data_IF_186606368743
#
_entry.id   IF_186606368743
#
_cell.length_a   1.000
_cell.length_b   1.000
_cell.length_c   1.000
_cell.angle_alpha   90.00
_cell.angle_beta   90.00
_cell.angle_gamma   90.00
#
_symmetry.space_group_name_H-M   'P 1'
#
loop_
_entity.id
_entity.type
_entity.pdbx_description
1 polymer ?
#
# COMPACT_ATOMS: atom_id res chain seq x y z
N UNK A 1 -27.64 6.37 2.88
CA UNK A 1 -26.59 6.49 3.56
C UNK A 1 -24.97 6.07 2.46
N UNK A 2 -24.08 6.37 2.61
CA UNK A 2 -23.33 5.78 2.09
C UNK A 2 -22.61 4.97 2.92
N UNK A 3 -22.68 3.79 2.24
CA UNK A 3 -21.61 2.71 2.99
C UNK A 3 -19.96 2.86 3.28
N UNK A 4 -19.73 3.54 4.35
CA UNK A 4 -18.02 3.49 4.77
C UNK A 4 -17.46 2.27 5.19
N UNK A 5 -16.25 2.28 5.60
CA UNK A 5 -15.45 1.17 5.67
C UNK A 5 -15.91 1.56 7.62
N UNK A 6 -16.47 2.17 7.94
CA UNK A 6 -17.20 1.81 9.20
C UNK A 6 -18.21 1.00 9.58
N UNK A 7 -19.09 0.37 8.28
CA UNK A 7 -19.61 -0.95 8.34
C UNK A 7 -19.18 -1.87 8.26
N UNK A 8 -18.07 -2.11 8.12
CA UNK A 8 -17.03 -3.36 8.08
C UNK A 8 -16.25 -3.11 9.72
N UNK A 9 -16.86 -4.37 10.46
CA UNK A 9 -16.18 -4.16 11.76
C UNK A 9 -14.93 -3.34 11.84
N UNK A 10 -14.37 -2.29 12.81
CA UNK A 10 -13.10 -2.30 13.13
C UNK A 10 -12.42 -3.31 14.14
N UNK A 11 -11.39 -3.68 13.65
CA UNK A 11 -10.73 -4.75 15.23
C UNK A 11 -10.67 -4.22 16.46
N UNK A 12 -10.93 -4.31 17.41
CA UNK A 12 -10.63 -3.18 18.77
C UNK A 12 -9.17 -3.21 18.42
N UNK A 13 -8.30 -1.64 18.36
CA UNK A 13 -7.25 -2.03 18.71
C UNK A 13 -7.04 -1.85 19.91
N UNK A 14 -5.74 -2.57 20.43
CA UNK A 14 -5.22 -2.62 21.38
C UNK A 14 -4.38 -1.39 21.32
N UNK A 15 -5.03 -0.15 22.32
CA UNK A 15 -4.43 1.29 22.28
C UNK A 15 -3.73 0.92 23.21
N UNK A 16 -2.24 0.46 23.12
CA UNK A 16 -0.67 1.26 24.03
C UNK A 16 -0.46 2.85 23.87
N UNK A 17 -1.28 2.93 25.20
CA UNK A 17 -0.74 4.74 25.56
C UNK A 17 0.37 4.89 25.75
N UNK A 18 1.06 5.23 24.42
CA UNK A 18 2.23 5.98 24.87
C UNK A 18 2.69 7.16 23.92
N UNK A 19 2.19 7.86 24.24
CA UNK A 19 2.91 9.11 23.43
C UNK A 19 2.21 9.55 22.18
N UNK A 20 1.37 10.65 22.12
CA UNK A 20 0.99 11.19 20.72
C UNK A 20 2.46 10.95 19.41
N UNK A 21 2.96 10.29 19.47
CA UNK A 21 4.46 10.50 18.26
C UNK A 21 3.73 10.91 16.76
N UNK A 22 4.51 11.76 16.21
CA UNK A 22 4.29 11.98 14.61
C UNK A 22 3.87 10.71 13.65
N UNK A 23 2.56 10.85 13.46
CA UNK A 23 1.49 10.24 12.90
C UNK A 23 2.36 9.43 10.95
N UNK A 24 1.87 8.72 10.55
CA UNK A 24 1.94 8.11 9.47
C UNK A 24 2.14 9.17 8.25
N UNK A 25 1.20 9.98 8.58
CA UNK A 25 0.62 10.85 7.67
C UNK A 25 1.04 12.34 8.02
N UNK A 26 1.74 12.68 8.77
CA UNK A 26 1.98 13.78 9.33
C UNK A 26 3.64 14.26 8.76
N UNK A 27 3.59 13.61 7.24
CA UNK A 27 4.98 13.71 6.50
C UNK A 27 5.77 15.56 6.81
N UNK A 28 4.86 16.62 7.18
CA UNK A 28 5.53 17.45 7.14
C UNK A 28 6.38 18.00 8.54
N UNK A 29 5.54 17.34 9.50
CA UNK A 29 6.14 17.23 11.35
C UNK A 29 6.97 16.47 11.09
N UNK A 30 7.17 15.05 10.65
CA UNK A 30 8.55 14.17 10.39
C UNK A 30 9.69 15.14 9.81
N UNK A 31 9.49 15.56 8.28
CA UNK A 31 10.55 16.79 8.35
C UNK A 31 10.70 17.52 8.45
N UNK A 32 10.24 18.14 9.59
CA UNK A 32 10.27 19.25 10.44
C UNK A 32 10.75 19.25 11.74
N UNK A 33 10.54 17.94 12.31
CA UNK A 33 11.44 17.32 13.13
C UNK A 33 12.78 17.24 12.98
N UNK A 34 12.93 16.57 11.68
CA UNK A 34 14.20 15.91 11.15
C UNK A 34 15.22 17.15 10.90
N UNK A 35 14.28 17.93 10.00
CA UNK A 35 15.53 19.56 9.32
C UNK A 35 15.77 20.06 10.73
N UNK A 36 14.67 20.09 12.12
CA UNK A 36 15.55 20.90 13.32
C UNK A 36 17.23 19.76 14.31
N UNK A 37 16.84 18.44 13.49
CA UNK A 37 17.55 17.34 14.38
C UNK A 37 19.24 17.63 13.70
N UNK A 38 18.90 17.73 12.19
CA UNK A 38 20.27 17.69 11.16
C UNK A 38 20.49 19.06 10.82
N UNK A 39 20.24 19.87 10.84
CA UNK A 39 20.55 21.50 11.05
C UNK A 39 21.38 21.88 10.13
N UNK A 40 21.32 20.73 8.59
CA UNK A 40 21.43 21.02 7.42
C UNK A 40 21.02 22.20 6.67
N UNK A 41 21.28 22.87 6.21
CA UNK A 41 21.14 23.92 5.37
C UNK A 41 20.55 23.50 3.91
N UNK A 42 21.12 22.71 3.36
CA UNK A 42 20.21 22.11 2.08
C UNK A 42 18.96 21.10 2.47
N UNK A 43 18.84 20.49 3.44
CA UNK A 43 17.79 19.97 4.13
C UNK A 43 16.50 20.37 4.07
N UNK A 44 17.20 21.61 4.91
CA UNK A 44 16.30 22.63 5.38
C UNK A 44 15.24 23.42 4.34
N UNK A 45 16.44 24.08 3.28
CA UNK A 45 15.95 24.99 1.95
C UNK A 45 15.03 23.33 1.11
N UNK A 46 15.52 22.42 0.99
CA UNK A 46 14.43 21.18 0.35
C UNK A 46 13.35 20.86 0.67
N UNK A 47 13.34 20.94 2.51
CA UNK A 47 12.02 20.74 3.18
C UNK A 47 10.57 22.00 3.22
N UNK A 48 11.46 22.90 3.24
CA UNK A 48 10.95 24.56 3.24
C UNK A 48 10.12 24.78 1.63
N UNK A 49 10.99 24.19 0.60
CA UNK A 49 10.26 24.10 -0.82
C UNK A 49 9.80 23.04 -0.98
N UNK A 50 9.23 22.39 -0.41
CA UNK A 50 8.35 21.01 -1.11
C UNK A 50 7.37 21.10 -1.46
N UNK A 51 7.06 20.87 -2.69
CA UNK A 51 5.19 21.19 -2.96
C UNK A 51 4.48 20.48 -2.24
N UNK A 52 3.23 21.13 -2.12
CA UNK A 52 1.89 20.75 -1.23
C UNK A 52 1.21 19.35 -1.99
N UNK A 53 1.97 19.12 -3.07
CA UNK A 53 1.51 17.82 -4.38
C UNK A 53 2.21 16.40 -3.65
N UNK A 54 3.37 16.68 -3.23
CA UNK A 54 4.27 15.18 -2.43
C UNK A 54 3.70 15.26 -1.22
N UNK A 55 2.44 15.89 -0.39
CA UNK A 55 2.24 15.83 0.89
C UNK A 55 0.23 15.35 1.00
N UNK A 56 -0.17 15.42 -0.54
CA UNK A 56 -1.63 15.79 -0.83
C UNK A 56 -2.28 14.47 -0.23
N UNK A 57 -1.71 13.23 -0.92
CA UNK A 57 -1.72 11.93 -0.46
C UNK A 57 -2.33 11.65 0.96
N UNK A 58 -1.18 12.02 1.88
CA UNK A 58 -1.49 12.13 3.63
C UNK A 58 -2.40 12.74 4.01
N UNK A 59 -2.52 13.75 3.90
CA UNK A 59 -4.26 14.71 4.01
C UNK A 59 -4.91 13.90 3.77
N UNK A 60 -5.21 13.16 3.04
CA UNK A 60 -6.14 12.69 2.24
C UNK A 60 -6.66 11.49 2.97
N UNK A 61 -5.41 10.25 2.84
CA UNK A 61 -5.37 8.72 3.46
C UNK A 61 -5.03 9.20 4.81
N UNK A 62 -5.45 9.29 5.85
CA UNK A 62 -5.70 9.53 6.92
C UNK A 62 -6.02 8.63 8.06
N UNK A 63 -6.76 7.08 7.56
CA UNK A 63 -7.28 6.55 8.28
C UNK A 63 -6.29 5.44 8.45
N UNK A 64 -5.53 5.17 9.70
CA UNK A 64 -4.88 4.13 10.32
C UNK A 64 -5.93 2.54 10.97
N UNK A 65 -7.33 3.24 10.94
CA UNK A 65 -7.34 1.87 11.28
C UNK A 65 -7.68 0.49 10.87
N UNK A 66 -7.45 -0.45 11.29
CA UNK A 66 -7.64 -1.57 11.16
C UNK A 66 -9.22 -2.31 11.00
N UNK A 67 -9.47 -3.09 9.70
CA UNK A 67 -10.61 -3.19 9.89
C UNK A 67 -10.68 -4.71 8.97
N UNK A 68 -11.47 -5.55 9.17
CA UNK A 68 -12.08 -6.71 9.39
C UNK A 68 -12.46 -6.97 7.49
N UNK A 69 -11.32 -6.44 6.64
CA UNK A 69 -11.20 -5.93 5.02
C UNK A 69 -10.47 -7.59 4.48
N UNK A 70 -11.04 -7.75 3.89
CA UNK A 70 -10.47 -8.90 2.55
C UNK A 70 -9.76 -8.24 1.53
N UNK A 71 -8.92 -8.44 1.99
CA UNK A 71 -7.92 -6.85 0.83
C UNK A 71 -7.50 -8.11 -0.46
N UNK A 72 -7.58 -9.06 -0.59
CA UNK A 72 -7.30 -10.06 -1.40
C UNK A 72 -8.94 -9.86 -2.17
N UNK A 73 -9.81 -10.27 -1.95
CA UNK A 73 -10.96 -10.34 -2.68
C UNK A 73 -11.33 -8.84 -2.83
N UNK A 74 -11.24 -7.91 -2.20
CA UNK A 74 -11.60 -6.33 -3.04
C UNK A 74 -10.50 -6.02 -3.80
N UNK A 75 -9.16 -5.98 -4.29
CA UNK A 75 -8.44 -5.65 -5.09
C UNK A 75 -7.79 -6.76 -6.42
N UNK A 76 -8.61 -8.12 -6.17
CA UNK A 76 -7.69 -9.26 -6.91
C UNK A 76 -9.16 -9.91 -7.46
N UNK A 77 -9.14 -10.40 -8.71
CA UNK A 77 -9.76 -11.48 -9.30
C UNK A 77 -9.48 -12.58 -9.03
N UNK A 78 -10.35 -13.82 -8.95
CA UNK A 78 -9.92 -15.13 -8.58
C UNK A 78 -9.06 -15.75 -9.03
N UNK A 79 -8.29 -16.83 -8.28
CA UNK A 79 -6.87 -17.29 -9.06
C UNK A 79 -6.66 -18.67 -7.82
N UNK A 80 -5.40 -19.38 -8.73
CA UNK A 80 -6.05 -20.77 -8.01
C UNK A 80 -5.09 -20.18 -6.07
N UNK A 81 -5.47 -21.51 -5.76
CA UNK A 81 -5.64 -20.98 -4.26
C UNK A 81 -3.81 -20.73 -3.63
N UNK A 82 -3.29 -21.83 -4.13
CA UNK A 82 -1.80 -21.56 -4.03
C UNK A 82 -1.07 -20.08 -4.03
N UNK A 83 -1.80 -19.47 -4.80
CA UNK A 83 -0.93 -17.88 -5.38
C UNK A 83 -2.19 -16.90 -4.73
N UNK A 84 -3.32 -17.81 -4.30
CA UNK A 84 -3.94 -16.49 -3.36
C UNK A 84 -3.52 -16.23 -1.85
N UNK A 85 -2.87 -17.47 -1.50
CA UNK A 85 -2.24 -17.57 -0.29
C UNK A 85 -1.60 -16.99 0.34
N UNK A 86 -0.91 -16.98 -1.00
CA UNK A 86 0.74 -15.79 -0.28
C UNK A 86 0.81 -14.74 -0.47
N UNK A 87 -0.25 -14.55 -1.36
CA UNK A 87 -0.28 -12.84 -1.58
C UNK A 87 -1.16 -12.30 -0.67
N UNK A 88 -2.10 -13.03 -0.57
CA UNK A 88 -3.00 -12.56 0.41
C UNK A 88 -2.29 -12.39 2.17
N UNK A 89 -1.70 -13.46 2.23
CA UNK A 89 -0.96 -13.30 3.78
C UNK A 89 -0.18 -12.57 4.06
N UNK A 90 0.68 -12.03 2.85
CA UNK A 90 1.49 -10.73 2.81
C UNK A 90 0.35 -9.52 2.92
N UNK A 91 -0.09 -9.82 2.23
CA UNK A 91 -1.04 -8.31 2.39
C UNK A 91 -1.72 -8.07 3.77
N UNK A 92 -2.02 -9.15 4.37
CA UNK A 92 -3.02 -9.18 5.47
C UNK A 92 -1.73 -8.34 6.57
N UNK A 93 -0.38 -9.23 6.47
CA UNK A 93 0.77 -8.80 7.56
C UNK A 93 1.08 -7.69 7.29
N UNK A 94 1.17 -7.08 6.53
CA UNK A 94 1.64 -5.62 5.85
C UNK A 94 -0.10 -4.70 6.55
N UNK A 95 -1.45 -4.90 6.48
CA UNK A 95 -2.39 -4.37 6.88
C UNK A 95 -2.26 -3.90 8.54
N UNK A 96 -2.19 -5.45 9.09
CA UNK A 96 -2.04 -5.46 10.28
C UNK A 96 -1.20 -4.95 11.11
N UNK A 97 0.26 -4.66 10.24
CA UNK A 97 1.23 -4.37 11.27
C UNK A 97 1.57 -2.66 10.65
N UNK A 98 1.71 -2.31 9.55
CA UNK A 98 1.80 -0.82 8.94
C UNK A 98 0.67 -0.08 9.05
N UNK A 99 0.59 1.40 10.11
CA UNK A 99 -0.32 2.22 9.69
C UNK A 99 -0.17 3.36 8.38
N UNK A 100 1.16 3.06 7.96
CA UNK A 100 1.11 3.32 6.28
C UNK A 100 0.59 2.90 5.52
N UNK A 101 0.78 1.86 5.56
CA UNK A 101 0.08 0.92 4.31
C UNK A 101 -1.55 0.74 4.49
N UNK A 102 -1.76 0.81 5.75
CA UNK A 102 -3.41 0.51 6.28
C UNK A 102 -4.01 1.83 5.41
N UNK A 103 -3.48 2.95 5.93
CA UNK A 103 -4.18 4.58 5.26
C UNK A 103 -4.10 4.37 4.16
N UNK A 104 -3.39 3.94 3.52
CA UNK A 104 -3.53 4.00 1.72
C UNK A 104 -4.74 2.85 1.06
N UNK A 105 -4.71 1.85 2.11
CA UNK A 105 -5.59 0.82 1.57
C UNK A 105 -7.10 1.59 2.11
N UNK A 106 -7.38 1.59 2.95
CA UNK A 106 -8.53 2.48 3.44
C UNK A 106 -9.14 3.32 2.70
N UNK A 107 -7.98 4.29 2.64
CA UNK A 107 -8.49 5.64 1.18
C UNK A 107 -9.13 4.88 0.09
N UNK A 108 -8.20 4.10 -0.64
CA UNK A 108 -8.73 3.82 -1.94
C UNK A 108 -9.59 3.29 -1.61
N UNK A 109 -9.97 1.88 -0.77
CA UNK A 109 -11.41 1.27 -0.49
C UNK A 109 -12.88 1.99 -0.18
N UNK A 110 -12.34 3.15 0.53
CA UNK A 110 -13.48 4.13 0.97
C UNK A 110 -13.33 5.16 -0.33
N UNK A 111 -12.62 5.69 -1.20
CA UNK A 111 -12.78 6.66 -2.87
C UNK A 111 -13.51 5.61 -2.94
N UNK A 112 -13.46 4.53 -3.65
CA UNK A 112 -14.04 3.16 -4.48
C UNK A 112 -15.70 3.41 -3.86
N UNK A 113 -15.70 2.89 -2.43
CA UNK A 113 -17.18 2.72 -2.12
C UNK A 113 -17.92 4.09 -2.19
N UNK A 114 -17.52 5.34 -1.84
CA UNK A 114 -17.74 6.00 -1.90
C UNK A 114 -18.28 7.07 -2.95
N UNK A 115 -17.65 6.74 -4.38
CA UNK A 115 -17.72 7.28 -5.62
C UNK A 115 -18.22 6.12 -6.49
N UNK A 116 -18.91 5.18 -5.92
CA UNK A 116 -19.22 4.33 -6.68
C UNK A 116 -18.79 3.24 -7.90
N UNK A 117 -17.38 3.63 -7.22
CA UNK A 117 -16.39 3.50 -8.89
C UNK A 117 -15.94 1.73 -8.73
N UNK A 118 -15.89 1.02 -9.79
CA UNK A 118 -16.11 -0.16 -10.16
C UNK A 118 -14.14 -0.62 -9.88
N UNK A 119 -14.14 -1.02 -9.07
CA UNK A 119 -12.52 -1.28 -8.81
C UNK A 119 -12.27 -1.66 -9.60
N UNK A 120 -11.46 -1.99 -10.85
CA UNK A 120 -10.93 -2.78 -11.86
C UNK A 120 -9.91 -3.89 -11.51
N UNK A 121 -10.54 -5.09 -10.48
CA UNK A 121 -9.89 -6.23 -9.98
C UNK A 121 -8.63 -6.35 -11.27
N UNK A 122 -7.70 -6.75 -10.12
CA UNK A 122 -6.31 -7.30 -10.84
C UNK A 122 -6.25 -8.51 -11.08
N UNK A 123 -5.52 -9.11 -12.11
CA UNK A 123 -5.77 -10.52 -12.55
C UNK A 123 -4.33 -10.79 -12.42
N UNK A 124 -3.76 -11.64 -11.41
CA UNK A 124 -2.68 -12.62 -11.14
C UNK A 124 -2.47 -13.17 -12.19
N UNK A 125 -1.14 -12.75 -13.14
CA UNK A 125 -0.43 -14.01 -14.14
C UNK A 125 1.07 -14.29 -13.81
N UNK A 126 0.91 -15.85 -13.70
CA UNK A 126 2.38 -16.97 -13.24
C UNK A 126 3.19 -16.04 -14.46
N UNK A 127 4.01 -15.40 -14.68
CA UNK A 127 5.36 -14.73 -15.02
C UNK A 127 6.44 -14.92 -15.00
N UNK A 128 7.93 -15.54 -15.84
CA UNK A 128 9.09 -15.40 -14.94
C UNK A 128 9.37 -14.05 -14.48
N UNK A 129 8.53 -12.66 -15.29
CA UNK A 129 9.08 -11.30 -15.07
C UNK A 129 8.00 -10.95 -13.60
N UNK A 130 8.56 -9.85 -13.03
CA UNK A 130 7.65 -9.08 -12.42
C UNK A 130 7.05 -7.73 -13.22
N UNK A 131 5.85 -7.41 -13.27
CA UNK A 131 5.41 -6.21 -14.26
C UNK A 131 3.87 -6.33 -13.82
N UNK A 132 3.59 -5.02 -13.65
CA UNK A 132 2.18 -4.12 -13.92
C UNK A 132 1.75 -3.34 -15.20
N UNK A 133 0.61 -4.22 -15.42
CA UNK A 133 -0.18 -3.67 -16.51
C UNK A 133 -1.22 -3.05 -15.99
N UNK A 134 -1.57 -1.65 -16.95
CA UNK A 134 -2.91 -1.41 -16.70
C UNK A 134 -3.40 -0.17 -17.89
N UNK A 135 -3.88 -0.85 -19.43
CA UNK A 135 -4.16 -0.44 -20.32
C UNK A 135 -5.19 -0.15 -20.53
N UNK A 136 -5.55 1.18 -21.10
CA UNK A 136 -6.83 1.40 -21.53
C UNK A 136 -8.48 0.65 -22.26
N UNK A 137 -8.92 -0.14 -21.42
CA UNK A 137 -10.20 -1.18 -22.52
C UNK A 137 -9.13 -2.44 -22.66
N UNK A 138 -8.48 -2.75 -21.41
CA UNK A 138 -7.80 -4.30 -21.07
C UNK A 138 -7.73 -4.19 -19.51
N UNK A 139 -7.92 -5.36 -19.11
CA UNK A 139 -7.97 -5.85 -18.11
C UNK A 139 -7.01 -4.99 -17.32
N UNK A 140 -7.07 -5.51 -16.22
CA UNK A 140 -5.49 -4.77 -15.20
C UNK A 140 -4.76 -6.14 -14.41
N UNK A 141 -3.83 -6.26 -14.78
CA UNK A 141 -2.42 -7.58 -14.84
C UNK A 141 -1.65 -7.58 -14.00
N UNK A 142 -1.39 -7.84 -12.69
CA UNK A 142 -0.13 -7.78 -12.02
C UNK A 142 0.73 -9.55 -12.64
N UNK A 143 2.04 -9.27 -12.88
CA UNK A 143 2.73 -10.44 -13.46
C UNK A 143 4.00 -10.85 -12.58
N UNK A 144 3.75 -12.06 -12.11
CA UNK A 144 4.56 -12.41 -10.88
C UNK A 144 4.97 -13.79 -11.06
N UNK A 145 6.43 -14.12 -10.80
CA UNK A 145 7.61 -15.21 -10.99
C UNK A 145 7.03 -16.13 -9.60
N UNK A 146 6.53 -17.48 -9.64
CA UNK A 146 6.25 -18.59 -8.63
C UNK A 146 6.90 -19.50 -8.72
N UNK A 147 7.50 -20.15 -7.70
CA UNK A 147 7.69 -21.85 -7.58
C UNK A 147 7.10 -22.46 -7.75
N UNK A 148 7.49 -23.69 -7.77
CA UNK A 148 6.77 -24.99 -8.16
C UNK A 148 5.81 -25.54 -6.56
N UNK A 149 6.28 -24.79 -5.54
CA UNK A 149 5.27 -24.82 -4.28
C UNK A 149 4.76 -23.56 -4.18
N UNK A 150 4.60 -22.70 -5.15
CA UNK A 150 3.41 -21.25 -5.35
C UNK A 150 4.30 -20.68 -4.52
N UNK A 151 5.50 -20.35 -3.93
CA UNK A 151 6.08 -19.21 -3.22
C UNK A 151 6.71 -18.13 -4.52
N UNK A 152 6.02 -16.81 -3.69
CA UNK A 152 6.66 -15.83 -4.71
C UNK A 152 8.34 -16.11 -4.85
N UNK A 153 8.62 -15.78 -6.38
CA UNK A 153 10.59 -15.65 -5.64
C UNK A 153 11.34 -14.41 -6.19
N UNK A 154 12.07 -14.12 -5.40
CA UNK A 154 13.04 -13.30 -5.19
C UNK A 154 13.83 -12.72 -6.60
N UNK A 155 13.59 -11.79 -6.93
CA UNK A 155 14.19 -10.91 -8.65
C UNK A 155 15.75 -11.46 -8.26
N UNK A 156 16.41 -11.95 -9.58
CA UNK A 156 17.96 -11.87 -9.59
C UNK A 156 18.30 -10.63 -9.51
N UNK A 157 17.88 -9.59 -9.57
CA UNK A 157 18.62 -8.00 -9.22
C UNK A 157 19.13 -7.85 -8.08
N UNK A 158 20.63 -8.23 -7.74
CA UNK A 158 21.17 -7.91 -6.26
C UNK A 158 21.64 -6.42 -6.58
N UNK A 159 21.14 -5.05 -5.95
CA UNK A 159 21.43 -3.86 -5.65
C UNK A 159 22.91 -4.36 -4.52
N UNK A 160 24.08 -3.37 -4.69
CA UNK A 160 24.82 -3.92 -3.89
C UNK A 160 25.22 -3.28 -2.59
N UNK A 161 23.62 -3.03 -1.88
CA UNK A 161 23.51 -2.47 -0.73
C UNK A 161 21.86 -3.13 -0.10
N UNK A 162 21.60 -3.53 -0.55
CA UNK A 162 20.09 -4.43 -0.45
C UNK A 162 19.56 -5.31 -0.95
N UNK A 163 19.29 -6.07 -0.50
CA UNK A 163 18.99 -7.39 -1.34
C UNK A 163 17.18 -6.64 -1.42
N UNK A 164 16.72 -6.91 -2.98
CA UNK A 164 15.54 -6.51 -3.10
C UNK A 164 14.49 -8.01 -2.88
N UNK A 165 13.27 -8.27 -2.06
CA UNK A 165 13.16 -9.85 -2.21
C UNK A 165 11.65 -9.26 -2.82
N UNK A 166 11.48 -10.49 -2.99
CA UNK A 166 9.64 -11.09 -3.27
C UNK A 166 8.60 -9.92 -2.99
N UNK A 167 8.21 -10.13 -1.54
CA UNK A 167 7.81 -9.14 -0.81
C UNK A 167 7.50 -7.88 -1.45
N UNK A 168 8.76 -7.25 -1.12
CA UNK A 168 9.22 -5.83 -1.56
C UNK A 168 8.58 -5.46 -2.59
N UNK A 169 8.21 -6.03 -4.23
CA UNK A 169 8.24 -6.12 -5.00
C UNK A 169 6.95 -6.05 -5.47
N UNK A 170 6.04 -7.16 -4.43
CA UNK A 170 4.51 -7.43 -4.55
C UNK A 170 3.93 -5.96 -4.08
N UNK A 171 4.06 -5.23 -2.73
CA UNK A 171 4.34 -4.50 -2.30
C UNK A 171 4.13 -3.05 -3.14
N UNK A 172 5.17 -3.11 -3.61
CA UNK A 172 5.35 -1.32 -4.86
C UNK A 172 4.34 -2.13 -5.94
N UNK A 173 3.97 -3.02 -6.67
CA UNK A 173 2.88 -3.16 -8.13
C UNK A 173 1.77 -3.05 -7.72
N UNK A 174 1.41 -3.78 -6.00
CA UNK A 174 0.10 -3.49 -5.46
C UNK A 174 -0.45 -2.12 -5.20
N UNK A 175 0.53 -1.16 -4.66
CA UNK A 175 0.93 0.33 -4.08
C UNK A 175 0.42 1.29 -5.81
N UNK A 176 0.89 0.60 -6.67
CA UNK A 176 1.23 0.84 -7.68
C UNK A 176 -0.29 0.73 -8.34
N UNK A 177 -1.03 -0.76 -8.36
CA UNK A 177 -2.10 -0.52 -8.84
C UNK A 177 -3.76 0.19 -7.89
N UNK A 178 -3.09 0.43 -6.86
CA UNK A 178 -4.51 1.44 -5.88
C UNK A 178 -4.03 2.55 -6.07
N UNK A 179 -3.04 3.04 -6.69
CA UNK A 179 -2.75 4.28 -6.36
C UNK A 179 -2.38 5.55 -7.89
N UNK A 180 -2.53 4.05 -8.81
CA UNK A 180 -2.76 4.60 -10.78
C UNK A 180 -3.11 5.44 -10.89
N UNK A 181 -4.64 6.32 -10.28
CA UNK A 181 -5.72 6.93 -10.74
C UNK A 181 -5.49 8.16 -9.91
N UNK A 182 -4.39 8.37 -9.05
CA UNK A 182 -4.28 9.55 -8.04
C UNK A 182 -3.46 10.21 -8.50
#
# INVERSE_FOLDING_TARGET
>A
MPITLEHIAAKPLQENSKAKGVRTWDTIQYLSALDKACQDTVFHEQVSNLPKEYTRLDEMARDEKEYSLNIFDFFFEPTADIICDDIKSTLDFYYSNSPTFRRLVNYKVNHSINNDIDTSKCEVKVSPNYSYENTEGSGVYLSLPFDKKGFLVDPEFHDCETRITSEKILLDLFLKHILYDD
#
